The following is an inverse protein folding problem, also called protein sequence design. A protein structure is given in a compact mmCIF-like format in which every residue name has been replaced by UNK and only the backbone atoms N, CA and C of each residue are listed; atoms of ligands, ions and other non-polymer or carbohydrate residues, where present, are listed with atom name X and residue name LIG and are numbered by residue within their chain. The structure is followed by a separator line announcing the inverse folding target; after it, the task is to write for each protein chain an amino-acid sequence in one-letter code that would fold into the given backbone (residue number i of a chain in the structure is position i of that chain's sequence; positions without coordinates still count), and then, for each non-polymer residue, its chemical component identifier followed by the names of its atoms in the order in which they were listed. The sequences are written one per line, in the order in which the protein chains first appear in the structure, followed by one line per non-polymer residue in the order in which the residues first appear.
data_IF_696339657583
#
_entry.id   IF_696339657583
#
_cell.length_a   1.000
_cell.length_b   1.000
_cell.length_c   1.000
_cell.angle_alpha   90.00
_cell.angle_beta   90.00
_cell.angle_gamma   90.00
#
_symmetry.space_group_name_H-M   'P 1'
#
loop_
_entity.id
_entity.type
_entity.pdbx_description
1 polymer ?
#
# COMPACT_ATOMS: atom_id res chain seq x y z
N UNK A 1 39.94 30.18 -49.74
CA UNK A 1 40.06 29.60 -50.57
C UNK A 1 39.03 28.80 -51.06
N UNK A 2 38.20 28.70 -51.98
CA UNK A 2 37.45 27.73 -53.04
C UNK A 2 36.27 26.92 -51.96
N UNK A 3 34.83 27.47 -51.95
CA UNK A 3 33.87 26.29 -52.04
C UNK A 3 33.92 25.99 -53.45
N UNK A 4 33.04 24.81 -54.35
CA UNK A 4 31.59 24.50 -53.87
C UNK A 4 31.51 22.99 -53.87
N UNK A 5 30.33 22.23 -53.94
CA UNK A 5 29.39 22.27 -55.09
C UNK A 5 28.77 20.55 -54.47
N UNK A 6 27.05 21.47 -54.45
CA UNK A 6 25.78 20.73 -54.12
C UNK A 6 25.90 19.61 -55.43
N UNK A 7 25.38 18.27 -55.01
CA UNK A 7 24.48 17.84 -55.48
C UNK A 7 23.32 16.92 -54.56
N UNK A 8 21.92 17.10 -55.07
CA UNK A 8 21.09 16.67 -54.49
C UNK A 8 20.42 15.86 -55.65
N UNK A 9 20.00 14.39 -55.35
CA UNK A 9 19.18 13.34 -56.25
C UNK A 9 18.00 13.03 -55.06
N UNK A 10 17.30 13.22 -55.61
CA UNK A 10 15.29 12.93 -55.27
C UNK A 10 15.46 11.85 -56.22
N UNK A 11 14.96 10.63 -55.61
CA UNK A 11 14.01 9.92 -55.90
C UNK A 11 13.84 8.50 -54.84
N UNK A 12 12.99 7.97 -54.64
CA UNK A 12 10.69 8.00 -54.84
C UNK A 12 10.98 7.04 -54.43
N UNK A 13 9.39 7.06 -54.15
CA UNK A 13 8.76 5.84 -53.28
C UNK A 13 8.67 4.27 -53.61
N UNK A 14 8.97 3.76 -52.52
CA UNK A 14 8.19 2.11 -52.58
C UNK A 14 7.58 2.06 -51.32
N UNK A 15 6.53 2.53 -50.58
CA UNK A 15 5.57 1.68 -49.36
C UNK A 15 5.61 0.24 -49.79
N UNK A 16 5.93 -0.39 -48.67
CA UNK A 16 5.51 -1.87 -48.97
C UNK A 16 5.55 -2.27 -47.22
N UNK A 17 3.78 -2.39 -47.09
CA UNK A 17 3.44 -2.73 -45.76
C UNK A 17 3.85 -4.23 -46.04
N UNK A 18 4.34 -4.34 -44.65
CA UNK A 18 4.65 -5.67 -43.72
C UNK A 18 3.61 -5.14 -42.90
N UNK A 19 2.53 -6.04 -42.90
CA UNK A 19 1.57 -6.21 -41.45
C UNK A 19 2.28 -7.97 -41.50
N UNK A 20 3.26 -8.15 -41.01
CA UNK A 20 3.39 -9.41 -40.17
C UNK A 20 3.06 -9.74 -38.43
N UNK A 21 2.07 -10.59 -38.34
CA UNK A 21 1.34 -10.48 -36.94
C UNK A 21 2.38 -10.55 -35.88
N UNK A 22 2.36 -10.09 -34.72
CA UNK A 22 2.80 -10.53 -33.90
C UNK A 22 1.46 -10.69 -32.44
N UNK A 23 1.39 -11.93 -32.56
CA UNK A 23 0.25 -12.49 -32.00
C UNK A 23 0.64 -12.08 -30.41
N UNK A 24 0.92 -10.99 -30.06
CA UNK A 24 1.20 -10.92 -28.29
C UNK A 24 -0.32 -11.32 -27.92
N UNK A 25 -0.36 -12.15 -26.98
CA UNK A 25 -1.36 -12.13 -25.96
C UNK A 25 -1.03 -11.28 -24.88
N UNK A 26 -1.38 -10.06 -25.49
CA UNK A 26 -1.59 -9.06 -24.54
C UNK A 26 -2.72 -8.87 -24.14
N UNK A 27 -3.36 -8.84 -22.62
CA UNK A 27 -4.81 -8.57 -22.32
C UNK A 27 -5.17 -7.37 -22.83
N UNK A 28 -6.25 -7.25 -24.19
CA UNK A 28 -6.67 -5.72 -24.50
C UNK A 28 -6.99 -5.07 -23.79
N UNK A 29 -6.72 -4.00 -23.49
CA UNK A 29 -7.22 -2.86 -22.77
C UNK A 29 -8.71 -2.20 -23.64
N UNK A 30 -9.77 -2.74 -23.51
CA UNK A 30 -11.25 -2.80 -23.52
C UNK A 30 -11.29 -1.19 -22.32
N UNK A 31 -10.79 0.16 -22.96
CA UNK A 31 -12.07 0.76 -22.36
C UNK A 31 -13.34 0.53 -22.22
N UNK A 32 -14.06 0.16 -20.86
CA UNK A 32 -15.33 0.34 -21.10
C UNK A 32 -15.78 0.01 -19.59
N UNK A 33 -16.12 0.48 -18.98
CA UNK A 33 -16.95 0.15 -17.43
C UNK A 33 -15.86 -0.81 -16.73
N UNK A 34 -15.18 -0.16 -15.98
CA UNK A 34 -14.61 -1.16 -14.62
C UNK A 34 -15.72 -1.80 -13.72
N UNK A 35 -17.08 -1.81 -13.80
CA UNK A 35 -17.54 -2.49 -13.18
C UNK A 35 -18.37 -3.89 -13.69
N UNK A 36 -18.64 -4.10 -14.70
CA UNK A 36 -18.82 -5.07 -15.61
C UNK A 36 -18.35 -6.56 -15.68
N UNK A 37 -17.32 -6.58 -15.18
CA UNK A 37 -15.81 -8.02 -14.89
C UNK A 37 -15.96 -8.06 -13.85
N UNK A 38 -16.26 -7.85 -12.34
CA UNK A 38 -15.95 -7.47 -10.51
C UNK A 38 -17.09 -8.88 -10.55
N UNK A 39 -16.34 -10.01 -9.92
CA UNK A 39 -16.81 -11.11 -9.53
C UNK A 39 -18.03 -10.70 -8.38
N UNK A 40 -19.41 -10.75 -8.81
CA UNK A 40 -20.05 -10.08 -7.43
C UNK A 40 -20.33 -11.07 -6.37
N UNK A 41 -20.13 -12.40 -6.66
CA UNK A 41 -20.42 -13.23 -5.73
C UNK A 41 -19.16 -14.11 -5.39
N UNK A 42 -18.37 -14.86 -4.19
CA UNK A 42 -17.78 -16.25 -4.07
C UNK A 42 -18.55 -17.34 -4.51
N UNK A 43 -18.00 -18.32 -5.24
CA UNK A 43 -18.42 -19.59 -5.02
C UNK A 43 -17.60 -20.80 -4.38
N UNK A 44 -18.27 -21.55 -3.70
CA UNK A 44 -17.62 -22.75 -3.46
C UNK A 44 -16.83 -23.65 -3.97
N UNK A 45 -16.43 -23.15 -5.24
CA UNK A 45 -15.58 -24.20 -6.37
C UNK A 45 -14.08 -23.94 -5.90
N UNK A 46 -13.22 -24.96 -5.97
CA UNK A 46 -11.58 -25.00 -5.90
C UNK A 46 -11.08 -24.13 -6.89
N UNK A 47 -10.39 -22.99 -6.26
CA UNK A 47 -9.51 -22.02 -7.08
C UNK A 47 -8.32 -22.73 -8.08
N UNK A 48 -8.42 -21.77 -9.09
CA UNK A 48 -7.51 -22.37 -10.22
C UNK A 48 -6.54 -21.16 -10.98
N UNK A 49 -5.33 -21.56 -11.00
CA UNK A 49 -4.33 -20.09 -11.52
C UNK A 49 -3.19 -20.12 -10.93
N UNK A 50 -2.94 -18.97 -11.54
CA UNK A 50 -1.50 -18.41 -10.92
C UNK A 50 -2.48 -17.03 -10.11
N UNK A 51 -2.12 -16.76 -9.12
CA UNK A 51 -2.13 -15.28 -8.19
C UNK A 51 -0.70 -14.82 -7.80
N UNK A 52 -0.63 -13.55 -8.30
CA UNK A 52 0.62 -12.79 -7.80
C UNK A 52 -0.08 -11.88 -6.60
N UNK A 53 0.96 -11.78 -5.22
CA UNK A 53 0.50 -10.70 -4.62
C UNK A 53 1.28 -9.76 -3.96
N UNK A 54 1.63 -8.81 -4.06
CA UNK A 54 2.32 -7.77 -3.03
C UNK A 54 1.97 -7.34 -2.11
N UNK A 55 2.87 -8.06 -0.60
CA UNK A 55 2.94 -6.96 0.37
C UNK A 55 4.18 -6.20 0.76
N UNK A 56 3.99 -5.63 1.82
CA UNK A 56 5.16 -4.97 2.32
C UNK A 56 5.68 -5.13 3.72
N UNK A 57 7.32 -4.46 3.95
CA UNK A 57 7.72 -4.77 5.02
C UNK A 57 7.72 -6.46 5.04
N UNK A 58 7.80 -6.44 6.59
CA UNK A 58 8.13 -8.08 7.19
C UNK A 58 6.62 -8.94 6.78
N UNK A 59 5.51 -8.41 6.03
CA UNK A 59 4.37 -9.07 6.06
C UNK A 59 4.60 -9.56 4.96
N UNK A 60 5.41 -9.17 3.93
CA UNK A 60 6.18 -9.40 2.29
C UNK A 60 6.99 -10.44 2.55
N UNK A 61 7.38 -10.50 3.72
CA UNK A 61 8.82 -11.71 4.00
C UNK A 61 7.79 -12.79 4.44
N UNK A 62 7.13 -12.72 4.98
CA UNK A 62 6.28 -13.75 5.92
C UNK A 62 5.13 -14.40 4.84
N UNK A 63 4.69 -13.78 3.85
CA UNK A 63 3.18 -14.42 3.50
C UNK A 63 3.46 -15.32 2.62
N UNK A 64 5.09 -15.63 2.14
CA UNK A 64 5.39 -16.87 1.21
C UNK A 64 5.08 -18.11 1.88
N UNK A 65 5.29 -17.99 3.47
CA UNK A 65 5.47 -19.64 4.25
C UNK A 65 3.72 -19.59 4.09
N UNK A 66 2.73 -18.58 4.67
CA UNK A 66 1.67 -18.21 4.99
C UNK A 66 0.42 -18.90 3.70
N UNK A 67 0.95 -18.65 2.58
CA UNK A 67 0.59 -18.93 1.38
C UNK A 67 0.93 -20.41 1.31
N UNK A 68 1.69 -21.22 1.30
CA UNK A 68 1.94 -22.29 1.58
C UNK A 68 0.63 -23.69 2.31
N UNK A 69 -0.02 -22.65 2.97
CA UNK A 69 -1.40 -23.03 3.56
C UNK A 69 -2.50 -23.30 2.59
N UNK A 70 -3.04 -21.96 1.83
CA UNK A 70 -3.75 -22.05 0.76
C UNK A 70 -3.32 -22.57 -0.47
N UNK A 71 -2.43 -23.22 -0.97
CA UNK A 71 -1.90 -23.91 -2.02
C UNK A 71 -2.40 -25.67 -1.79
N UNK A 72 -1.55 -25.42 -0.78
CA UNK A 72 -2.03 -26.96 -0.37
C UNK A 72 -3.86 -27.27 0.09
N UNK A 73 -4.30 -27.00 0.42
CA UNK A 73 -5.87 -26.70 0.08
C UNK A 73 -6.67 -26.77 -1.52
N UNK A 74 -5.81 -25.67 -1.95
CA UNK A 74 -6.10 -25.49 -3.52
C UNK A 74 -4.84 -26.07 -4.30
N UNK A 75 -4.34 -27.30 -4.86
CA UNK A 75 -3.03 -27.19 -5.30
C UNK A 75 -3.18 -27.06 -6.94
N UNK A 76 -3.72 -26.65 -7.91
CA UNK A 76 -4.00 -26.09 -8.69
C UNK A 76 -4.05 -24.45 -8.92
N UNK A 77 -3.83 -24.14 -7.51
CA UNK A 77 -3.45 -22.23 -7.33
C UNK A 77 -1.80 -22.44 -7.53
N UNK A 78 -1.15 -21.74 -7.57
CA UNK A 78 -0.16 -21.10 -7.48
C UNK A 78 0.01 -19.53 -7.41
N UNK A 79 0.66 -19.78 -6.00
CA UNK A 79 0.19 -17.90 -5.48
C UNK A 79 2.43 -17.29 -5.06
N UNK A 80 2.09 -16.25 -6.29
CA UNK A 80 4.04 -15.38 -6.12
C UNK A 80 3.10 -13.90 -5.23
N UNK A 81 4.03 -14.18 -4.32
CA UNK A 81 4.56 -13.29 -3.35
C UNK A 81 5.59 -12.20 -3.69
N UNK A 82 5.53 -11.06 -3.69
CA UNK A 82 6.28 -9.92 -3.93
C UNK A 82 6.69 -9.02 -2.56
N UNK A 83 7.53 -8.97 -2.03
CA UNK A 83 7.65 -8.19 -0.84
C UNK A 83 8.69 -6.79 -1.47
N UNK A 84 7.75 -5.74 -1.10
CA UNK A 84 8.12 -4.53 -0.84
C UNK A 84 7.93 -3.31 0.21
N UNK A 85 9.54 -2.74 -0.43
CA UNK A 85 9.56 -1.68 1.14
C UNK A 85 8.85 -0.48 1.26
N UNK A 86 7.98 -0.42 2.21
CA UNK A 86 6.72 0.49 2.48
C UNK A 86 7.48 1.83 1.71
N UNK A 87 8.26 2.37 2.03
CA UNK A 87 9.36 3.37 1.38
C UNK A 87 9.06 4.00 -0.06
N UNK A 88 8.86 2.60 -0.67
CA UNK A 88 8.82 2.38 -2.42
C UNK A 88 7.81 2.22 -3.05
N UNK A 89 6.34 1.78 -1.85
CA UNK A 89 5.19 0.90 -2.56
C UNK A 89 4.41 1.54 -3.13
N UNK A 90 3.69 2.53 -2.74
CA UNK A 90 3.23 3.81 -3.40
C UNK A 90 3.14 3.86 -5.00
N UNK A 91 4.71 4.55 -5.33
CA UNK A 91 5.23 4.62 -6.38
C UNK A 91 5.03 3.82 -7.61
N UNK A 92 5.77 2.34 -6.72
CA UNK A 92 5.74 1.20 -7.72
C UNK A 92 4.02 0.25 -8.12
N UNK A 93 3.61 0.88 -7.29
CA UNK A 93 2.10 0.40 -7.42
C UNK A 93 1.58 1.12 -8.29
N UNK A 94 2.04 2.74 -8.32
CA UNK A 94 1.17 3.65 -8.88
C UNK A 94 1.84 3.47 -10.62
N UNK A 95 2.88 2.98 -10.97
CA UNK A 95 3.83 2.44 -12.23
C UNK A 95 3.64 1.24 -12.76
N UNK A 96 3.18 0.32 -11.80
CA UNK A 96 2.70 -0.85 -12.04
C UNK A 96 1.64 -1.04 -12.65
N UNK A 97 0.54 -0.07 -12.16
CA UNK A 97 -1.13 0.20 -12.39
C UNK A 97 -1.20 0.77 -13.88
N UNK A 98 -0.36 1.81 -14.08
CA UNK A 98 -0.42 2.63 -15.19
C UNK A 98 0.04 1.92 -15.98
N UNK A 99 1.29 0.60 -15.89
CA UNK A 99 1.67 -0.06 -16.95
C UNK A 99 0.73 -1.15 -17.23
N UNK A 100 -0.35 -1.36 -16.57
CA UNK A 100 -1.44 -2.47 -16.95
C UNK A 100 -0.70 -3.99 -16.02
N UNK A 101 0.36 -3.73 -15.79
CA UNK A 101 0.93 -4.64 -14.58
C UNK A 101 1.39 -5.12 -13.37
N UNK A 102 -0.01 -4.44 -12.60
CA UNK A 102 0.15 -4.69 -11.30
C UNK A 102 -0.31 -5.81 -11.13
N UNK A 103 -0.06 -6.28 -9.16
CA UNK A 103 -0.50 -7.70 -8.76
C UNK A 103 -2.07 -7.80 -9.13
N UNK A 104 -2.65 -9.31 -8.65
CA UNK A 104 -3.87 -9.92 -8.39
C UNK A 104 -4.15 -9.17 -7.26
N UNK A 105 -3.50 -9.39 -6.55
CA UNK A 105 -3.34 -8.88 -4.69
C UNK A 105 -2.70 -7.25 -4.70
N UNK A 106 -3.07 -6.89 -3.48
CA UNK A 106 -1.92 -5.92 -2.58
C UNK A 106 -2.15 -5.38 -1.58
N UNK A 107 -1.70 -5.73 -0.87
CA UNK A 107 -1.46 -4.56 0.69
C UNK A 107 -1.56 -3.37 0.45
N UNK A 108 -2.31 -2.49 1.13
CA UNK A 108 -2.80 -1.21 0.40
C UNK A 108 -2.30 -0.35 2.44
N UNK A 109 -1.80 0.80 2.40
CA UNK A 109 -1.61 1.55 3.38
C UNK A 109 -3.33 2.44 3.12
N UNK A 110 -3.80 2.53 3.86
CA UNK A 110 -5.27 3.06 4.03
C UNK A 110 -5.62 4.42 3.71
N UNK A 111 -4.48 5.43 3.26
CA UNK A 111 -4.14 6.35 3.57
C UNK A 111 -3.85 6.74 1.84
N UNK A 112 -3.92 5.38 0.80
CA UNK A 112 -3.44 5.37 -0.58
C UNK A 112 -4.56 5.07 -1.51
N UNK A 113 -5.93 4.32 -0.51
CA UNK A 113 -7.16 3.47 -0.91
C UNK A 113 -7.82 4.70 -2.56
N UNK A 114 -7.95 5.90 -2.06
CA UNK A 114 -8.33 6.98 -3.37
C UNK A 114 -8.07 7.25 -4.13
N UNK A 115 -6.41 7.29 -4.25
CA UNK A 115 -5.36 7.28 -5.30
C UNK A 115 -5.48 6.28 -6.59
N UNK A 116 -5.59 4.67 -5.78
CA UNK A 116 -5.62 3.87 -6.55
C UNK A 116 -7.37 3.53 -6.61
N UNK A 117 -8.21 4.40 -6.06
CA UNK A 117 -9.49 3.25 -6.30
C UNK A 117 -10.12 3.28 -7.53
N UNK A 118 -9.80 3.98 -8.70
CA UNK A 118 -10.21 3.55 -10.56
C UNK A 118 -9.63 2.10 -10.39
N UNK A 119 -8.78 1.59 -9.84
CA UNK A 119 -7.79 0.08 -10.09
C UNK A 119 -8.29 -0.57 -9.22
N UNK A 120 -9.09 -0.81 -8.60
CA UNK A 120 -9.62 -1.60 -7.62
C UNK A 120 -10.87 -2.58 -8.42
N UNK A 121 -10.82 -3.49 -8.12
CA UNK A 121 -12.32 -4.21 -8.01
C UNK A 121 -13.29 -3.95 -6.85
N UNK A 122 -14.23 -3.83 -6.97
CA UNK A 122 -15.22 -4.31 -5.67
C UNK A 122 -15.19 -5.44 -5.20
N UNK A 123 -15.20 -5.32 -3.36
CA UNK A 123 -15.12 -6.74 -2.59
C UNK A 123 -16.64 -7.00 -2.75
N UNK A 124 -16.49 -9.10 -2.92
CA UNK A 124 -17.83 -9.47 -3.80
C UNK A 124 -18.55 -8.84 -2.57
N UNK A 125 -20.21 -9.40 -2.66
CA UNK A 125 -21.22 -8.82 -1.85
C UNK A 125 -21.36 -9.98 -0.93
N UNK A 126 -21.04 -11.67 -0.74
CA UNK A 126 -21.21 -12.44 -0.18
C UNK A 126 -20.19 -12.72 0.55
N UNK A 127 -19.15 -11.92 0.53
CA UNK A 127 -17.61 -12.31 1.69
C UNK A 127 -18.28 -11.44 2.97
N UNK A 128 -18.03 -12.22 3.69
CA UNK A 128 -18.58 -11.71 5.82
C UNK A 128 -17.27 -10.94 5.89
N UNK A 129 -18.06 -9.39 6.43
CA UNK A 129 -17.49 -8.96 6.69
C UNK A 129 -17.95 -8.58 8.10
N UNK A 130 -18.58 -9.02 9.23
CA UNK A 130 -19.40 -8.70 10.50
C UNK A 130 -17.81 -9.16 10.90
N UNK A 131 -16.83 -9.47 10.98
CA UNK A 131 -15.92 -9.82 12.15
C UNK A 131 -15.07 -8.73 12.35
N UNK A 132 -15.35 -7.32 11.36
CA UNK A 132 -14.58 -6.42 11.40
C UNK A 132 -15.17 -5.09 11.86
N UNK A 133 -14.32 -4.65 12.53
CA UNK A 133 -14.92 -3.23 13.08
C UNK A 133 -15.29 -2.18 12.19
N UNK A 134 -16.32 -1.49 12.45
CA UNK A 134 -17.31 -0.47 11.36
C UNK A 134 -15.54 0.28 11.04
N UNK A 135 -14.94 0.82 11.47
CA UNK A 135 -13.90 2.12 11.35
C UNK A 135 -12.74 1.43 10.77
N UNK A 136 -12.27 -0.23 10.80
CA UNK A 136 -11.58 -1.11 9.61
C UNK A 136 -12.47 -1.05 8.11
N UNK A 137 -13.66 -1.20 8.60
CA UNK A 137 -14.47 -1.27 6.85
C UNK A 137 -14.78 -0.40 6.02
N UNK A 138 -14.87 1.23 7.15
CA UNK A 138 -14.59 2.45 6.45
C UNK A 138 -13.08 3.09 5.93
N UNK A 139 -12.42 2.10 6.62
CA UNK A 139 -10.79 2.65 6.14
C UNK A 139 -10.36 1.97 4.96
N UNK A 140 -11.30 0.68 4.27
CA UNK A 140 -11.06 0.26 3.26
C UNK A 140 -12.13 0.86 1.78
N UNK A 141 -13.39 1.78 2.07
CA UNK A 141 -13.92 1.71 1.25
C UNK A 141 -13.55 3.62 0.67
N UNK A 142 -13.99 3.61 -0.60
CA UNK A 142 -14.05 4.99 -0.91
C UNK A 142 -15.21 5.33 -1.92
N UNK A 143 -15.87 6.22 -1.63
CA UNK A 143 -17.15 6.39 -2.93
C UNK A 143 -18.45 5.72 -1.93
N UNK A 144 -18.52 4.99 -0.80
CA UNK A 144 -19.26 3.72 -0.51
C UNK A 144 -18.96 2.44 -0.93
N UNK A 145 -18.50 2.49 -2.49
CA UNK A 145 -17.55 0.93 -2.15
C UNK A 145 -16.67 0.70 -1.65
N UNK A 146 -16.84 -0.67 -1.10
CA UNK A 146 -15.75 -1.30 -0.23
C UNK A 146 -14.61 -1.96 -1.01
N UNK A 147 -13.81 -1.36 -1.53
CA UNK A 147 -12.43 -2.02 -2.40
C UNK A 147 -11.21 -2.94 -1.71
N UNK A 148 -11.60 -3.03 -0.48
CA UNK A 148 -10.61 -3.67 0.25
C UNK A 148 -11.02 -4.62 1.19
N UNK A 149 -10.18 -5.49 1.69
CA UNK A 149 -10.69 -6.31 2.98
C UNK A 149 -9.63 -6.13 4.06
N UNK A 150 -10.19 -5.82 5.55
CA UNK A 150 -9.04 -5.20 6.35
C UNK A 150 -8.16 -6.49 6.73
N UNK A 151 -6.70 -6.65 6.73
CA UNK A 151 -6.24 -7.62 6.90
C UNK A 151 -5.61 -7.50 8.36
N UNK A 152 -5.09 -5.97 9.02
CA UNK A 152 -4.66 -5.85 10.61
C UNK A 152 -5.30 -4.94 10.64
N UNK A 153 -5.22 -4.21 12.35
CA UNK A 153 -5.59 -2.90 12.76
C UNK A 153 -4.18 -2.62 13.59
N UNK A 154 -3.71 -1.02 13.33
CA UNK A 154 -2.77 -0.98 14.19
C UNK A 154 -3.40 -0.02 15.37
N UNK A 155 -2.81 -0.03 16.63
CA UNK A 155 -3.30 1.01 17.55
C UNK A 155 -1.65 1.58 17.41
N UNK A 156 -1.80 3.07 17.84
CA UNK A 156 -1.08 3.83 18.25
C UNK A 156 -0.68 3.94 20.13
N UNK A 157 0.36 3.76 20.45
CA UNK A 157 0.49 4.03 21.98
C UNK A 157 2.10 4.40 21.79
N UNK A 158 2.06 4.88 23.49
CA UNK A 158 2.88 5.33 23.70
C UNK A 158 4.35 4.87 24.37
N UNK A 159 5.21 4.01 23.71
CA UNK A 159 6.49 3.45 24.50
C UNK A 159 7.40 4.42 24.79
N UNK A 160 8.04 4.08 26.12
CA UNK A 160 9.12 4.76 26.68
C UNK A 160 9.91 3.94 27.78
N UNK A 161 11.37 4.52 27.74
CA UNK A 161 11.85 3.57 28.57
C UNK A 161 11.77 3.41 30.00
N UNK A 162 11.43 2.76 30.65
CA UNK A 162 11.07 2.65 32.39
C UNK A 162 12.43 2.83 32.89
N UNK A 163 13.82 2.38 32.63
CA UNK A 163 14.54 2.74 33.41
C UNK A 163 15.43 4.47 33.32
N UNK A 164 15.03 5.12 32.10
CA UNK A 164 15.32 6.34 32.01
C UNK A 164 14.15 6.81 32.68
N UNK A 165 13.34 6.60 32.37
CA UNK A 165 12.15 7.62 32.92
C UNK A 165 12.23 7.38 34.89
N UNK A 166 12.68 6.17 35.32
CA UNK A 166 13.11 5.97 37.04
C UNK A 166 14.19 6.83 37.27
N UNK A 167 14.94 7.35 36.47
CA UNK A 167 16.05 7.80 36.84
C UNK A 167 16.03 9.17 36.67
N UNK A 168 14.63 10.02 36.01
CA UNK A 168 14.19 11.06 35.61
C UNK A 168 13.43 11.22 36.59
N UNK A 169 13.02 10.53 38.09
CA UNK A 169 12.07 10.44 38.93
C UNK A 169 10.23 10.13 38.47
N UNK A 170 10.50 9.60 37.27
CA UNK A 170 8.88 9.33 36.96
C UNK A 170 8.73 7.58 37.40
N UNK A 171 8.00 7.32 38.06
CA UNK A 171 7.64 5.64 38.12
C UNK A 171 6.44 5.01 37.76
N UNK A 172 5.94 6.25 37.19
CA UNK A 172 4.41 5.96 36.46
C UNK A 172 3.76 6.59 34.70
N UNK A 173 3.48 6.26 34.39
CA UNK A 173 3.37 6.44 32.82
C UNK A 173 2.56 8.21 32.59
N UNK A 174 2.56 9.26 31.98
CA UNK A 174 2.10 10.23 31.52
C UNK A 174 0.54 9.70 31.57
N UNK A 175 -0.32 10.87 32.78
CA UNK A 175 -1.83 10.92 32.01
C UNK A 175 -2.39 11.91 31.59
N UNK A 176 -1.92 12.90 30.81
CA UNK A 176 -1.71 13.57 30.00
C UNK A 176 -0.43 14.48 29.71
N UNK A 177 -0.93 15.11 28.46
CA UNK A 177 -0.30 15.72 27.82
C UNK A 177 1.10 16.64 28.27
N UNK A 178 0.53 17.76 29.17
CA UNK A 178 1.45 17.74 29.64
C UNK A 178 2.39 16.81 30.72
N UNK A 179 1.97 15.76 31.65
CA UNK A 179 3.02 14.83 32.25
C UNK A 179 3.87 14.89 30.59
N UNK A 180 3.21 14.04 29.69
CA UNK A 180 4.08 13.70 29.21
C UNK A 180 5.40 14.75 28.26
N UNK A 181 5.33 15.72 28.07
CA UNK A 181 5.92 16.74 28.21
C UNK A 181 6.68 16.76 28.99
N UNK A 182 6.55 17.28 29.85
CA UNK A 182 7.81 16.92 31.68
C UNK A 182 8.41 16.32 31.51
N UNK A 183 7.96 14.92 31.26
CA UNK A 183 8.74 13.44 31.43
C UNK A 183 9.85 13.32 30.03
N UNK A 184 9.51 14.18 29.06
CA UNK A 184 10.20 13.99 28.20
C UNK A 184 11.44 15.15 28.19
N UNK A 185 11.41 15.98 29.10
CA UNK A 185 12.35 17.43 29.23
C UNK A 185 13.02 16.69 30.62
N UNK A 186 12.30 15.73 31.21
CA UNK A 186 13.45 15.33 33.30
C UNK A 186 14.64 14.02 32.38
N UNK A 187 14.15 13.46 31.06
CA UNK A 187 14.41 12.18 30.28
C UNK A 187 15.81 12.53 30.00
N UNK A 188 15.48 13.83 29.51
CA UNK A 188 16.58 14.54 28.40
C UNK A 188 18.00 15.19 29.13
N UNK A 189 17.58 15.35 30.90
CA UNK A 189 18.85 16.02 31.60
C UNK A 189 19.33 14.65 32.58
N UNK A 190 18.76 13.27 31.66
CA UNK A 190 19.41 11.94 32.24
C UNK A 190 20.74 12.16 31.34
N UNK A 191 21.92 11.66 31.72
CA UNK A 191 23.18 11.35 31.45
C UNK A 191 22.84 10.29 30.03
N UNK A 192 24.04 10.76 29.13
CA UNK A 192 23.64 9.83 27.64
C UNK A 192 22.44 10.01 27.39
N UNK A 193 21.14 10.83 27.31
CA UNK A 193 19.99 10.86 27.13
C UNK A 193 20.21 11.68 25.69
N UNK A 194 20.25 11.89 24.45
CA UNK A 194 19.94 13.25 24.03
C UNK A 194 18.38 13.81 23.34
N UNK A 195 17.41 12.59 23.34
CA UNK A 195 16.57 13.35 23.28
C UNK A 195 15.05 12.61 24.03
N UNK A 196 13.95 13.58 25.00
CA UNK A 196 13.72 12.84 25.51
C UNK A 196 12.24 12.05 24.51
N UNK A 197 11.88 12.68 23.31
CA UNK A 197 10.86 11.81 22.52
C UNK A 197 11.15 11.62 20.92
N UNK A 198 10.93 11.04 20.56
CA UNK A 198 10.74 10.40 18.89
C UNK A 198 10.06 10.80 18.41
N UNK A 199 9.59 11.28 17.34
CA UNK A 199 8.59 11.41 16.41
C UNK A 199 8.68 11.29 15.08
N UNK A 200 8.38 10.46 14.09
CA UNK A 200 9.00 10.66 12.63
C UNK A 200 8.52 11.72 11.78
N UNK A 201 9.95 12.05 11.54
CA UNK A 201 10.20 13.34 11.24
C UNK A 201 10.05 13.60 9.88
N UNK A 202 9.97 12.16 8.72
CA UNK A 202 9.58 12.45 7.37
C UNK A 202 9.04 10.99 7.30
N UNK A 203 8.86 11.36 5.27
CA UNK A 203 8.01 10.00 5.01
C UNK A 203 6.85 10.00 4.69
N UNK A 204 6.10 9.21 3.70
CA UNK A 204 4.84 8.97 3.01
C UNK A 204 3.72 9.06 4.19
N UNK A 205 4.45 8.74 5.56
CA UNK A 205 3.08 8.34 6.71
C UNK A 205 3.95 8.92 8.15
N UNK A 206 4.44 9.80 8.19
CA UNK A 206 5.21 10.88 9.05
C UNK A 206 4.11 11.62 9.57
N UNK A 207 3.38 12.01 9.41
CA UNK A 207 1.86 12.35 9.50
C UNK A 207 1.26 11.69 10.60
N UNK A 208 1.17 10.20 10.35
CA UNK A 208 0.62 9.09 11.29
C UNK A 208 1.10 9.61 12.48
N UNK A 209 2.32 10.02 12.80
CA UNK A 209 3.05 10.13 14.18
C UNK A 209 2.03 11.20 14.82
N UNK A 210 1.80 12.45 14.34
CA UNK A 210 1.36 13.69 14.64
C UNK A 210 -0.13 13.48 14.80
N UNK A 211 -0.66 13.02 14.29
CA UNK A 211 -2.23 12.32 14.12
C UNK A 211 -2.84 12.54 15.78
N UNK A 212 -2.51 11.41 16.74
CA UNK A 212 -2.60 11.27 17.54
C UNK A 212 -3.19 12.65 18.80
N UNK A 213 -2.25 13.60 18.57
CA UNK A 213 -2.43 14.69 19.09
C UNK A 213 -3.26 15.99 18.70
N UNK A 214 -3.41 15.46 17.32
CA UNK A 214 -4.42 16.37 16.52
C UNK A 214 -5.94 15.94 16.98
N UNK A 215 -6.07 14.13 17.06
CA UNK A 215 -7.71 14.00 17.23
C UNK A 215 -7.79 13.75 19.07
N UNK A 216 -6.83 14.02 19.50
CA UNK A 216 -6.92 14.51 21.00
C UNK A 216 -7.51 16.22 21.50
N UNK A 217 -7.35 16.58 20.04
CA UNK A 217 -7.33 17.89 20.78
C UNK A 217 -8.49 18.47 20.10
N UNK A 218 -9.60 17.34 19.49
CA UNK A 218 -10.64 17.40 18.95
C UNK A 218 -10.67 17.88 17.29
N UNK A 219 -9.39 17.60 16.64
CA UNK A 219 -9.12 17.54 15.08
C UNK A 219 -9.96 16.07 14.62
N UNK A 220 -11.11 16.25 13.42
CA UNK A 220 -11.25 15.45 12.68
C UNK A 220 -10.33 15.72 11.43
N UNK A 221 -10.06 14.12 10.56
CA UNK A 221 -10.14 14.30 9.15
C UNK A 221 -11.11 13.99 8.50
N UNK A 222 -11.53 15.14 7.67
CA UNK A 222 -12.81 14.99 6.94
C UNK A 222 -12.75 14.64 5.05
#
# INVERSE_FOLDING_TARGET
MRKPFFKAVVAGMASVAMIAGMSACGRSANNADSDSDAVKTIDSSKATGDLTIWAMGNEGDLLGDFVKGFEKENPDVKVKVTAIPWSSAHDKLQTAIAAGNGPDLAQMGTTWMADFSNSFSTVPDNLDMSDFSDGSRAASQVDGKQLGVPWYIDTRVLYYRTDIAGMAGWNKAPKTWNELKQMAKDMQKVDGVKYGMNLNPSGTDAFLGTLPFSYSAGASLT
#
